data_IF_894364345650
#
_entry.id   IF_894364345650
#
_cell.length_a   1.000
_cell.length_b   1.000
_cell.length_c   1.000
_cell.angle_alpha   90.00
_cell.angle_beta   90.00
_cell.angle_gamma   90.00
#
_symmetry.space_group_name_H-M   'P 1'
#
loop_
_entity.id
_entity.type
_entity.pdbx_description
1 polymer ?
#
# COMPACT_ATOMS: atom_id res chain seq x y z
N UNK A 1 -0.44 -4.51 25.75
CA UNK A 1 -0.20 -3.65 24.94
C UNK A 1 -1.25 -3.94 23.84
N UNK A 2 -2.35 -3.51 23.95
CA UNK A 2 -3.67 -3.67 23.37
C UNK A 2 -4.43 -2.50 23.39
N UNK A 3 -3.60 -1.29 23.57
CA UNK A 3 -4.81 0.50 23.69
C UNK A 3 -4.14 0.80 22.38
N UNK A 4 -3.22 0.45 21.77
CA UNK A 4 -2.84 1.43 20.65
C UNK A 4 -3.44 1.13 19.19
N UNK A 5 -3.75 0.04 18.38
CA UNK A 5 -4.44 -0.40 17.60
C UNK A 5 -5.94 0.29 17.78
N UNK A 6 -6.44 -0.27 18.94
CA UNK A 6 -7.89 0.56 18.66
C UNK A 6 -8.34 2.03 18.71
N UNK A 7 -7.17 2.88 19.22
CA UNK A 7 -7.11 4.13 18.98
C UNK A 7 -6.97 4.55 17.57
N UNK A 8 -6.62 3.98 16.35
CA UNK A 8 -6.25 4.24 15.19
C UNK A 8 -7.70 4.03 14.38
N UNK A 9 -8.88 3.48 15.19
CA UNK A 9 -9.90 3.50 14.44
C UNK A 9 -10.60 5.19 14.66
N UNK A 10 -9.64 6.17 14.82
CA UNK A 10 -10.62 7.61 14.69
C UNK A 10 -11.20 7.78 13.57
N UNK A 11 -12.24 7.74 13.34
CA UNK A 11 -13.56 8.15 12.36
C UNK A 11 -12.61 8.07 10.99
N UNK A 12 -12.22 7.50 10.21
CA UNK A 12 -12.34 7.10 8.85
C UNK A 12 -12.83 8.40 8.45
N UNK A 13 -12.05 9.01 7.60
CA UNK A 13 -12.00 10.58 6.70
C UNK A 13 -13.12 9.87 5.09
N UNK A 14 -14.79 9.79 5.43
CA UNK A 14 -15.15 9.32 4.31
C UNK A 14 -15.01 10.24 3.54
N UNK A 15 -14.14 10.21 2.13
CA UNK A 15 -14.23 11.36 0.85
C UNK A 15 -15.67 11.47 0.71
N UNK A 16 -16.01 12.84 0.30
CA UNK A 16 -16.90 13.16 -0.42
C UNK A 16 -16.68 12.99 -1.85
N UNK A 17 -17.76 13.55 -2.75
CA UNK A 17 -17.17 14.01 -4.12
C UNK A 17 -16.57 14.50 -4.62
N UNK A 18 -16.64 16.06 -3.83
CA UNK A 18 -15.15 16.71 -4.28
C UNK A 18 -14.20 16.01 -3.66
N UNK A 19 -13.78 15.89 -3.08
CA UNK A 19 -12.60 14.58 -2.44
C UNK A 19 -12.38 13.67 -3.80
N UNK A 20 -13.30 12.77 -3.71
CA UNK A 20 -13.09 11.67 -5.07
C UNK A 20 -13.01 12.34 -6.48
N UNK A 21 -13.33 13.29 -6.60
CA UNK A 21 -12.71 14.30 -7.64
C UNK A 21 -11.51 14.67 -7.76
N UNK A 22 -11.33 14.86 -6.47
CA UNK A 22 -9.55 15.46 -6.47
C UNK A 22 -8.42 14.65 -6.85
N UNK A 23 -9.22 13.29 -6.01
CA UNK A 23 -8.19 12.02 -5.69
C UNK A 23 -8.26 11.75 -7.12
N UNK A 24 -9.67 11.27 -7.95
CA UNK A 24 -8.83 10.77 -9.83
C UNK A 24 -7.97 11.67 -10.40
N UNK A 25 -7.93 13.37 -10.08
CA UNK A 25 -6.74 13.93 -10.76
C UNK A 25 -5.73 13.85 -9.85
N UNK A 26 -5.65 13.82 -8.79
CA UNK A 26 -3.85 13.31 -8.57
C UNK A 26 -3.33 12.09 -8.79
N UNK A 27 -4.16 11.13 -9.02
CA UNK A 27 -4.31 9.74 -9.29
C UNK A 27 -3.75 9.86 -10.82
N UNK A 28 -4.14 10.93 -12.03
CA UNK A 28 -3.53 10.74 -13.20
C UNK A 28 -2.58 11.47 -13.12
N UNK A 29 -1.87 12.73 -12.31
CA UNK A 29 -1.30 13.33 -12.20
C UNK A 29 -0.85 13.74 -10.90
N UNK A 30 -0.45 13.19 -10.10
CA UNK A 30 0.43 13.58 -8.47
C UNK A 30 1.15 14.71 -8.36
N UNK A 31 1.44 15.33 -9.54
CA UNK A 31 1.97 17.03 -9.09
C UNK A 31 1.12 17.63 -9.83
N UNK A 32 -0.09 17.73 -9.59
CA UNK A 32 -1.26 18.57 -10.61
C UNK A 32 -1.42 20.01 -8.75
N UNK A 33 -1.49 21.19 -9.21
CA UNK A 33 -1.36 21.97 -8.41
C UNK A 33 -2.90 22.61 -8.29
N UNK A 34 -2.56 22.61 -6.72
CA UNK A 34 -4.24 23.37 -5.82
C UNK A 34 -4.83 24.28 -7.02
N UNK A 35 -3.91 24.96 -7.64
CA UNK A 35 -4.74 25.99 -9.01
C UNK A 35 -5.23 25.53 -10.25
N UNK A 36 -4.93 24.49 -10.58
CA UNK A 36 -5.41 23.46 -11.67
C UNK A 36 -6.96 22.90 -10.95
N UNK A 37 -6.31 21.94 -10.24
CA UNK A 37 -7.64 21.17 -9.45
C UNK A 37 -8.60 22.29 -9.21
N UNK A 38 -8.23 23.63 -8.06
CA UNK A 38 -9.54 24.64 -7.96
C UNK A 38 -10.42 24.97 -9.92
N UNK A 39 -9.72 24.92 -10.83
CA UNK A 39 -10.19 25.54 -11.34
C UNK A 39 -11.00 24.56 -12.61
N UNK A 40 -10.89 23.21 -12.46
CA UNK A 40 -11.04 22.35 -12.82
C UNK A 40 -12.52 21.76 -12.12
N UNK A 41 -12.29 21.98 -11.23
CA UNK A 41 -13.79 21.51 -10.02
C UNK A 41 -14.58 23.03 -9.67
N UNK A 42 -14.18 23.96 -10.16
CA UNK A 42 -14.83 25.56 -9.98
C UNK A 42 -15.48 25.86 -8.21
N UNK A 43 -13.71 25.58 -7.97
CA UNK A 43 -13.91 25.69 -6.35
C UNK A 43 -12.95 26.55 -6.34
N UNK A 44 -13.00 27.66 -5.27
CA UNK A 44 -12.04 28.32 -4.55
C UNK A 44 -10.95 27.40 -4.30
N UNK A 45 -9.54 28.22 -4.66
CA UNK A 45 -8.08 27.80 -4.04
C UNK A 45 -8.10 27.17 -3.19
N UNK A 46 -8.28 28.12 -2.37
CA UNK A 46 -8.36 27.57 -0.58
C UNK A 46 -8.87 26.56 -0.04
N UNK A 47 -9.98 25.85 -0.82
CA UNK A 47 -11.24 24.77 -0.61
C UNK A 47 -10.45 23.91 -0.99
N UNK A 48 -9.69 23.89 -2.49
CA UNK A 48 -9.12 22.39 -3.07
C UNK A 48 -7.38 22.31 -2.12
N UNK A 49 -7.43 23.69 -2.13
CA UNK A 49 -6.08 23.15 -0.78
C UNK A 49 -6.34 22.67 0.52
N UNK A 50 -7.59 22.89 1.49
CA UNK A 50 -7.68 22.49 2.17
C UNK A 50 -7.86 21.01 2.04
N UNK A 51 -8.97 20.34 1.01
CA UNK A 51 -9.37 19.14 0.59
C UNK A 51 -7.55 18.11 0.47
N UNK A 52 -7.18 18.59 -0.43
CA UNK A 52 -5.83 17.87 -0.72
C UNK A 52 -5.05 17.77 0.81
N UNK A 53 -4.92 18.70 1.63
CA UNK A 53 -4.27 18.94 3.27
C UNK A 53 -4.70 17.44 3.64
N UNK A 54 -5.99 18.14 4.19
CA UNK A 54 -7.14 17.24 5.02
C UNK A 54 -6.87 15.41 4.08
N UNK A 55 -7.03 15.31 3.21
CA UNK A 55 -6.98 13.67 2.23
C UNK A 55 -5.58 13.35 2.85
N UNK A 56 -4.31 14.02 3.03
CA UNK A 56 -3.19 13.37 2.87
C UNK A 56 -2.72 12.75 4.64
N UNK A 57 -3.41 14.16 5.35
CA UNK A 57 -3.10 14.09 6.72
C UNK A 57 -4.19 12.92 7.41
N UNK A 58 -5.16 12.71 7.02
CA UNK A 58 -5.84 11.53 7.33
C UNK A 58 -5.67 10.27 6.82
N UNK A 59 -4.65 9.93 5.58
CA UNK A 59 -3.92 8.85 5.45
C UNK A 59 -4.78 8.43 4.01
N UNK A 60 -5.48 9.14 3.60
CA UNK A 60 -7.20 8.66 2.02
C UNK A 60 -6.05 8.63 1.03
N UNK A 61 -5.25 9.57 1.13
CA UNK A 61 -4.48 10.19 -0.05
C UNK A 61 -2.56 9.89 0.16
N UNK A 62 -1.85 9.29 -0.20
CA UNK A 62 -0.68 9.07 -0.06
C UNK A 62 0.24 9.91 -1.88
N UNK A 63 0.55 10.72 -2.25
CA UNK A 63 1.45 10.76 -3.44
C UNK A 63 2.69 10.35 -3.08
N UNK A 64 3.32 9.81 -4.09
CA UNK A 64 4.55 8.99 -3.80
C UNK A 64 4.77 9.27 -5.09
N UNK A 65 6.89 9.69 -5.61
CA UNK A 65 7.56 9.40 -6.46
C UNK A 65 7.64 7.69 -6.42
N UNK A 66 7.01 7.25 -7.54
CA UNK A 66 7.53 5.94 -7.83
C UNK A 66 8.90 5.83 -9.04
N UNK A 67 9.67 5.02 -8.84
CA UNK A 67 11.17 4.73 -9.22
C UNK A 67 10.94 3.34 -9.67
N UNK A 68 11.67 2.43 -10.87
CA UNK A 68 11.48 1.73 -11.26
C UNK A 68 13.05 0.80 -10.72
N UNK A 69 12.93 0.11 -9.57
CA UNK A 69 13.59 -0.89 -8.93
C UNK A 69 15.09 -1.37 -9.74
N UNK A 70 14.91 -1.72 -11.15
CA UNK A 70 16.17 -1.92 -12.19
C UNK A 70 16.77 -0.74 -12.17
N UNK A 71 16.64 0.16 -12.53
CA UNK A 71 17.04 1.35 -12.79
C UNK A 71 18.10 1.90 -11.60
N UNK A 72 17.35 1.42 -10.65
CA UNK A 72 18.80 2.02 -9.24
C UNK A 72 19.75 0.53 -8.75
N UNK A 73 19.36 -0.33 -9.96
CA UNK A 73 20.50 -1.54 -9.98
C UNK A 73 19.98 -2.88 -8.89
N UNK A 74 18.37 -2.97 -9.03
CA UNK A 74 17.72 -3.84 -7.76
C UNK A 74 17.46 -4.56 -8.94
N UNK A 75 18.11 -5.63 -9.69
CA UNK A 75 17.51 -6.11 -10.86
C UNK A 75 17.08 -7.60 -10.14
N UNK A 76 16.62 -8.13 -9.04
CA UNK A 76 16.31 -9.24 -8.53
C UNK A 76 14.70 -9.10 -7.83
N UNK A 77 13.82 -9.48 -8.08
CA UNK A 77 12.52 -9.46 -7.71
C UNK A 77 12.13 -10.70 -6.82
N UNK A 78 11.75 -11.22 -5.62
CA UNK A 78 11.24 -12.02 -5.32
C UNK A 78 10.09 -12.23 -4.65
N UNK A 79 9.67 -13.51 -4.72
CA UNK A 79 8.04 -13.08 -3.65
C UNK A 79 8.40 -14.59 -2.55
N UNK A 80 8.84 -14.46 -1.05
CA UNK A 80 8.87 -14.97 0.03
C UNK A 80 7.83 -15.22 0.61
N UNK A 81 7.53 -16.56 1.17
CA UNK A 81 6.75 -17.15 2.17
C UNK A 81 6.52 -17.20 3.03
N UNK A 82 6.29 -16.78 4.50
CA UNK A 82 6.87 -16.97 5.83
C UNK A 82 6.07 -18.06 6.61
N UNK A 83 6.74 -18.89 7.17
CA UNK A 83 5.09 -19.80 8.24
C UNK A 83 6.33 -18.95 9.79
N UNK A 84 5.07 -18.93 10.16
CA UNK A 84 5.45 -18.42 11.63
C UNK A 84 4.64 -19.05 12.68
N UNK A 85 5.09 -18.91 13.72
CA UNK A 85 4.14 -19.18 15.03
C UNK A 85 2.70 -18.33 15.05
N UNK A 86 1.29 -19.26 14.97
CA UNK A 86 0.61 -18.33 15.10
C UNK A 86 0.72 -17.17 16.36
N UNK A 87 0.99 -17.27 17.12
CA UNK A 87 0.78 -16.36 18.10
C UNK A 87 2.09 -14.70 17.98
N UNK A 88 2.77 -15.32 16.86
CA UNK A 88 3.74 -14.33 16.93
C UNK A 88 3.49 -13.41 15.09
N UNK A 89 2.44 -13.98 14.55
CA UNK A 89 2.36 -13.51 13.10
C UNK A 89 2.28 -11.85 13.14
N UNK A 90 1.86 -11.26 13.92
CA UNK A 90 1.62 -9.40 13.82
C UNK A 90 2.95 -9.24 13.95
N UNK A 91 4.04 -9.70 15.08
CA UNK A 91 5.50 -9.47 15.38
C UNK A 91 6.05 -9.61 14.84
N UNK A 92 6.13 -10.83 13.91
CA UNK A 92 6.92 -11.22 12.72
C UNK A 92 6.70 -10.23 11.43
N UNK A 93 5.33 -10.18 10.82
CA UNK A 93 4.78 -9.17 10.22
C UNK A 93 5.35 -7.96 10.34
N UNK A 94 4.95 -6.83 11.15
CA UNK A 94 5.39 -6.18 11.99
C UNK A 94 7.08 -5.77 11.25
N UNK A 95 7.92 -6.58 12.18
CA UNK A 95 9.73 -7.05 11.78
C UNK A 95 10.01 -7.19 10.01
N UNK A 96 9.07 -7.41 9.32
CA UNK A 96 9.44 -7.67 7.97
C UNK A 96 9.04 -6.37 7.29
N UNK A 97 7.62 -5.32 7.57
CA UNK A 97 7.37 -4.50 6.85
C UNK A 97 8.16 -3.31 7.08
N UNK A 98 8.98 -3.31 8.16
CA UNK A 98 9.98 -2.27 8.42
C UNK A 98 11.22 -2.69 7.71
N UNK A 99 11.31 -3.50 6.63
CA UNK A 99 12.69 -3.77 5.94
C UNK A 99 12.44 -3.03 4.78
N UNK A 100 13.91 -2.48 4.39
CA UNK A 100 13.20 -1.51 2.86
C UNK A 100 13.76 -2.45 1.92
N UNK A 101 14.26 -3.45 1.95
CA UNK A 101 13.88 -4.30 0.75
C UNK A 101 12.56 -5.11 0.53
N UNK A 102 11.55 -4.74 1.39
CA UNK A 102 10.07 -5.47 1.44
C UNK A 102 9.25 -4.50 1.24
N UNK A 103 8.77 -4.53 -0.49
CA UNK A 103 8.09 -3.48 -1.24
C UNK A 103 6.47 -4.02 -1.04
N UNK A 104 6.23 -5.00 -0.46
CA UNK A 104 4.71 -5.54 -0.37
C UNK A 104 5.01 -6.39 0.85
N UNK A 105 3.87 -6.98 2.01
CA UNK A 105 3.70 -7.73 2.69
C UNK A 105 2.56 -7.26 3.41
N UNK A 106 1.41 -8.78 3.49
CA UNK A 106 0.07 -9.06 3.34
C UNK A 106 0.27 -10.33 4.73
N UNK A 107 -0.53 -10.10 5.63
CA UNK A 107 -0.75 -11.68 6.68
C UNK A 107 -1.51 -12.47 5.63
N UNK A 108 -1.43 -13.48 5.28
CA UNK A 108 -2.41 -14.61 4.54
C UNK A 108 -3.57 -15.82 4.91
N UNK A 109 -4.90 -15.60 4.75
CA UNK A 109 -5.46 -16.63 5.25
C UNK A 109 -5.24 -17.95 4.37
N UNK A 110 -4.42 -18.44 4.56
CA UNK A 110 -4.01 -19.77 3.59
C UNK A 110 -2.85 -20.38 4.25
N UNK A 111 -2.11 -21.34 2.75
CA UNK A 111 -0.92 -22.08 3.41
C UNK A 111 0.30 -21.51 4.05
N UNK A 112 0.94 -20.40 3.76
CA UNK A 112 1.56 -19.51 4.76
C UNK A 112 0.98 -17.82 5.53
N UNK A 113 1.56 -18.10 6.74
CA UNK A 113 1.41 -17.01 7.43
C UNK A 113 1.23 -15.34 6.72
N UNK A 114 2.51 -15.48 6.18
CA UNK A 114 2.81 -14.20 5.72
C UNK A 114 3.45 -13.86 4.31
N UNK A 115 3.39 -13.13 3.29
CA UNK A 115 3.41 -13.58 2.11
C UNK A 115 4.38 -11.86 1.50
N UNK A 116 5.66 -11.90 1.19
CA UNK A 116 6.45 -10.51 0.97
C UNK A 116 6.75 -10.32 -0.58
N UNK A 117 7.02 -9.29 -0.98
CA UNK A 117 7.64 -9.13 -2.07
C UNK A 117 8.78 -8.32 -2.02
N UNK A 118 10.06 -9.08 -2.34
CA UNK A 118 11.32 -7.84 -1.93
C UNK A 118 11.71 -7.89 -3.38
N UNK A 119 12.93 -6.80 -3.23
CA UNK A 119 14.35 -6.39 -4.33
C UNK A 119 15.38 -6.17 -3.89
N UNK A 120 16.06 -6.79 -5.04
CA UNK A 120 17.82 -6.94 -4.26
C UNK A 120 18.43 -6.56 -5.71
N UNK A 121 19.99 -6.47 -5.26
CA UNK A 121 20.73 -6.08 -5.98
C UNK A 121 21.39 -6.99 -7.11
N UNK A 122 21.40 -8.08 -6.35
CA UNK A 122 21.74 -9.66 -6.43
C UNK A 122 21.29 -11.04 -5.77
N UNK A 123 21.99 -12.02 -6.22
CA UNK A 123 21.54 -13.00 -5.83
C UNK A 123 22.02 -13.21 -4.36
N UNK A 124 23.22 -12.42 -4.12
CA UNK A 124 23.97 -12.79 -2.01
C UNK A 124 23.56 -11.85 -1.60
N UNK A 125 22.54 -11.06 -2.05
CA UNK A 125 21.99 -9.71 -0.96
C UNK A 125 20.89 -10.72 -0.45
N UNK A 126 19.94 -10.89 -1.42
CA UNK A 126 18.86 -12.17 -1.14
C UNK A 126 18.77 -13.38 -0.57
N UNK A 127 20.08 -13.63 -0.93
CA UNK A 127 20.42 -15.23 0.25
C UNK A 127 21.07 -14.30 1.69
N UNK A 128 21.56 -13.58 1.77
CA UNK A 128 21.98 -12.75 3.08
C UNK A 128 20.38 -12.70 4.00
N UNK A 129 19.76 -11.97 3.48
CA UNK A 129 18.26 -11.29 3.80
C UNK A 129 17.07 -12.59 4.06
N UNK A 130 17.25 -13.61 3.39
CA UNK A 130 16.69 -15.10 3.49
C UNK A 130 17.62 -15.61 5.25
N UNK A 131 18.94 -15.44 4.84
CA UNK A 131 19.57 -16.31 6.05
C UNK A 131 19.58 -15.70 7.20
N UNK A 132 19.75 -14.38 7.05
CA UNK A 132 20.81 -13.56 8.32
C UNK A 132 19.29 -12.73 8.87
N UNK A 133 18.54 -12.09 8.15
CA UNK A 133 17.53 -11.48 8.20
C UNK A 133 16.12 -12.53 8.73
N UNK A 134 15.48 -13.16 7.55
CA UNK A 134 14.20 -13.41 7.93
C UNK A 134 13.75 -14.75 8.65
N UNK A 135 14.96 -15.65 8.25
CA UNK A 135 15.44 -16.77 9.36
C UNK A 135 15.79 -16.72 10.82
N UNK A 136 15.98 -15.25 11.02
CA UNK A 136 16.23 -15.35 12.32
C UNK A 136 15.15 -13.97 13.16
N UNK A 137 14.26 -13.83 12.38
CA UNK A 137 13.51 -12.95 12.94
C UNK A 137 12.28 -14.48 14.05
N UNK A 138 12.59 -13.87 15.27
CA UNK A 138 11.97 -14.88 16.10
C UNK A 138 10.39 -15.41 15.83
N UNK A 139 10.29 -16.41 15.74
CA UNK A 139 8.80 -17.01 15.27
C UNK A 139 8.67 -17.34 13.75
N UNK A 140 9.93 -16.98 12.94
CA UNK A 140 10.01 -17.46 11.84
C UNK A 140 10.68 -19.58 11.66
N UNK A 141 9.32 -19.89 11.42
CA UNK A 141 9.36 -21.48 11.16
C UNK A 141 9.62 -22.04 9.93
N UNK A 142 9.24 -21.47 8.67
CA UNK A 142 10.03 -22.16 7.15
C UNK A 142 9.62 -21.09 6.19
N UNK A 143 10.51 -20.31 5.44
CA UNK A 143 10.60 -19.75 4.13
C UNK A 143 10.73 -20.76 2.92
N UNK A 144 9.68 -20.09 2.33
CA UNK A 144 9.67 -20.32 0.39
C UNK A 144 10.10 -19.28 -0.19
N UNK A 145 10.83 -19.23 -1.39
CA UNK A 145 11.54 -18.19 -2.19
C UNK A 145 11.34 -18.31 -3.62
N UNK A 146 10.49 -17.89 -3.94
CA UNK A 146 10.39 -17.74 -5.66
C UNK A 146 10.96 -16.57 -6.41
N UNK A 147 11.57 -16.70 -7.42
CA UNK A 147 12.49 -15.44 -7.64
C UNK A 147 11.63 -15.38 -8.61
N UNK A 148 11.49 -13.63 -9.39
CA UNK A 148 10.49 -13.66 -10.76
C UNK A 148 11.26 -13.48 -11.48
N UNK A 149 11.24 -14.54 -12.53
CA UNK A 149 12.04 -14.37 -13.85
C UNK A 149 11.99 -13.04 -14.87
N UNK A 150 10.40 -12.44 -14.96
CA UNK A 150 10.44 -11.29 -15.63
C UNK A 150 9.09 -10.60 -14.92
N UNK A 151 8.97 -9.61 -14.57
CA UNK A 151 7.93 -8.53 -14.28
C UNK A 151 7.13 -8.39 -15.33
N UNK A 152 6.08 -8.93 -15.44
CA UNK A 152 5.07 -8.52 -17.03
C UNK A 152 4.29 -7.47 -16.26
N UNK A 153 3.92 -6.76 -15.44
CA UNK A 153 3.42 -5.60 -14.88
C UNK A 153 3.57 -5.50 -13.51
N UNK A 154 4.36 -4.00 -13.50
CA UNK A 154 3.97 -3.52 -12.21
C UNK A 154 3.46 -2.19 -11.62
N UNK A 155 2.32 -2.35 -10.87
CA UNK A 155 0.92 -1.06 -11.16
C UNK A 155 0.92 -0.33 -9.39
N UNK A 156 1.40 0.86 -9.25
CA UNK A 156 1.55 1.01 -7.74
C UNK A 156 0.08 1.71 -7.40
N UNK A 157 -0.57 2.12 -8.68
CA UNK A 157 -1.81 2.26 -8.42
C UNK A 157 -2.63 1.44 -8.59
N UNK A 158 -3.51 0.76 -7.58
CA UNK A 158 -4.87 -0.29 -7.12
C UNK A 158 -6.01 -0.12 -8.19
N UNK A 159 -5.82 -1.26 -8.79
CA UNK A 159 -6.62 -1.48 -10.51
C UNK A 159 -8.14 -0.38 -9.77
N UNK A 160 -8.44 0.10 -11.11
CA UNK A 160 -9.54 1.53 -10.93
C UNK A 160 -11.03 0.33 -10.82
N UNK A 161 -12.05 1.04 -10.52
CA UNK A 161 -13.37 0.72 -10.68
C UNK A 161 -13.84 -0.07 -9.39
N UNK A 162 -13.14 0.11 -8.47
CA UNK A 162 -13.84 -0.45 -7.11
C UNK A 162 -14.60 1.02 -6.53
N UNK A 163 -14.49 1.51 -6.76
CA UNK A 163 -15.77 3.12 -6.06
C UNK A 163 -17.31 2.61 -7.05
N UNK A 164 -17.15 1.49 -7.52
CA UNK A 164 -18.64 1.65 -8.12
C UNK A 164 -19.39 1.12 -6.55
N UNK A 165 -19.36 0.60 -6.09
CA UNK A 165 -19.57 0.75 -4.49
C UNK A 165 -20.01 1.87 -3.99
N UNK A 166 -19.32 2.64 -4.52
CA UNK A 166 -20.02 4.50 -4.21
C UNK A 166 -21.75 4.30 -4.99
N UNK A 167 -21.78 4.37 -6.27
CA UNK A 167 -23.16 4.18 -6.88
C UNK A 167 -24.09 3.15 -6.41
N UNK A 168 -23.74 2.61 -5.61
CA UNK A 168 -25.04 1.46 -5.26
C UNK A 168 -25.88 2.10 -3.90
N UNK A 169 -25.64 3.09 -3.38
CA UNK A 169 -26.13 4.12 -2.31
C UNK A 169 -27.14 4.97 -2.89
N UNK A 170 -27.23 4.92 -4.09
CA UNK A 170 -28.18 5.90 -4.58
C UNK A 170 -29.41 5.80 -5.37
N UNK A 171 -29.43 4.25 -5.42
CA UNK A 171 -31.07 3.94 -5.94
C UNK A 171 -32.01 3.34 -4.50
N UNK A 172 -32.23 3.62 -3.71
CA UNK A 172 -32.57 2.70 -2.39
C UNK A 172 -33.71 3.81 -1.59
N UNK A 173 -33.45 5.30 -2.33
CA UNK A 173 -34.51 6.42 -1.82
C UNK A 173 -35.36 7.16 -2.50
N UNK A 174 -35.47 6.22 -3.55
CA UNK A 174 -36.39 6.99 -4.51
C UNK A 174 -37.74 5.77 -5.21
N UNK A 175 -38.29 4.65 -3.89
CA UNK A 175 -38.94 4.54 -4.15
C UNK A 175 -40.07 4.35 -3.14
N UNK A 176 -40.69 5.58 -2.37
CA UNK A 176 -41.71 5.59 -1.84
C UNK A 176 -42.78 6.40 -2.60
#
# INVERSE_FOLDING_TARGET
MNDDQSRRRGRQLQPDELDRQIIRMLRADGRRSNREIARRLDVPEATARYRVRRLIESGVLNITASVEPEHLGYAMTSVVSVQVEPERINDVAAEIAAMPEVMWAAIMAGAHDVLIMASFRDQDEMYRFITDRLARIPGTLRTETSVALRIVKRQHQWATDLTSWIETDLQLVEND
#
